data_IF_486233197021
#
_entry.id   IF_486233197021
#
_cell.length_a   1.000
_cell.length_b   1.000
_cell.length_c   1.000
_cell.angle_alpha   90.00
_cell.angle_beta   90.00
_cell.angle_gamma   90.00
#
_symmetry.space_group_name_H-M   'P 1'
#
loop_
_entity.id
_entity.type
_entity.pdbx_description
1 polymer ?
#
# COMPACT_ATOMS: atom_id res chain seq x y z
N UNK A 1 30.50 70.35 -7.25
CA UNK A 1 29.57 69.14 -6.90
C UNK A 1 29.29 68.36 -8.35
N UNK A 2 30.38 67.45 -7.99
CA UNK A 2 30.19 65.97 -9.13
C UNK A 2 29.08 64.97 -8.91
N UNK A 3 28.54 65.17 -10.34
CA UNK A 3 26.87 64.44 -10.63
C UNK A 3 27.72 63.09 -10.43
N UNK A 4 27.12 61.48 -9.58
CA UNK A 4 27.59 60.61 -9.72
C UNK A 4 26.71 59.94 -10.79
N UNK A 5 26.52 59.81 -12.06
CA UNK A 5 26.02 58.91 -13.00
C UNK A 5 26.32 57.40 -12.49
N UNK A 6 25.00 56.95 -11.83
CA UNK A 6 25.02 55.58 -11.21
C UNK A 6 24.74 54.60 -12.63
N UNK A 7 25.69 54.24 -12.72
CA UNK A 7 25.83 53.03 -13.56
C UNK A 7 24.85 51.70 -13.48
N UNK A 8 23.69 51.57 -13.74
CA UNK A 8 23.29 50.24 -13.92
C UNK A 8 24.20 48.96 -14.42
N UNK A 9 24.14 48.20 -13.67
CA UNK A 9 24.76 47.13 -14.40
C UNK A 9 24.16 46.33 -15.12
N UNK A 10 24.62 45.91 -15.96
CA UNK A 10 24.22 45.79 -17.16
C UNK A 10 24.55 43.94 -17.24
N UNK A 11 23.14 43.66 -16.39
CA UNK A 11 23.30 41.89 -16.60
C UNK A 11 23.56 41.18 -18.27
N UNK A 12 24.81 41.21 -18.06
CA UNK A 12 25.19 39.81 -19.34
C UNK A 12 24.38 38.99 -19.36
N UNK A 13 23.10 38.88 -20.53
CA UNK A 13 23.03 37.11 -20.17
C UNK A 13 23.89 36.11 -20.81
N UNK A 14 24.37 34.76 -20.14
CA UNK A 14 24.69 33.88 -20.73
C UNK A 14 23.97 33.04 -21.87
N UNK A 15 25.02 33.05 -23.16
CA UNK A 15 24.07 32.44 -24.05
C UNK A 15 24.27 30.98 -24.28
N UNK A 16 23.54 30.39 -23.60
CA UNK A 16 23.19 28.98 -23.60
C UNK A 16 23.30 28.39 -24.65
N UNK A 17 22.64 28.82 -25.55
CA UNK A 17 22.51 28.14 -27.54
C UNK A 17 23.71 28.00 -28.23
N UNK A 18 24.91 28.99 -27.52
CA UNK A 18 26.26 29.00 -28.08
C UNK A 18 27.11 28.20 -27.40
N UNK A 19 26.86 27.20 -26.43
CA UNK A 19 27.41 26.27 -26.40
C UNK A 19 27.93 25.19 -27.17
N UNK A 20 28.94 24.71 -27.21
CA UNK A 20 29.02 23.10 -27.95
C UNK A 20 28.16 22.05 -27.08
N UNK A 21 27.72 21.68 -28.15
CA UNK A 21 26.34 20.52 -27.58
C UNK A 21 26.95 19.74 -26.36
N UNK A 22 28.11 19.18 -26.08
CA UNK A 22 28.34 18.64 -24.81
C UNK A 22 28.61 19.15 -23.51
N UNK A 23 28.94 20.19 -23.94
CA UNK A 23 28.99 21.21 -22.68
C UNK A 23 27.06 21.66 -22.04
N UNK A 24 26.32 22.18 -23.37
CA UNK A 24 24.99 22.13 -23.29
C UNK A 24 24.36 20.83 -22.64
N UNK A 25 24.27 20.30 -23.11
CA UNK A 25 24.01 18.39 -22.43
C UNK A 25 24.37 18.00 -21.03
N UNK A 26 25.59 19.29 -20.70
CA UNK A 26 26.06 18.65 -19.32
C UNK A 26 25.07 19.82 -18.52
N UNK A 27 25.25 21.10 -18.95
CA UNK A 27 24.59 21.90 -17.79
C UNK A 27 22.82 21.81 -17.93
N UNK A 28 22.39 21.50 -19.12
CA UNK A 28 20.67 20.59 -18.31
C UNK A 28 20.45 19.73 -17.76
N UNK A 29 21.83 18.50 -17.48
CA UNK A 29 21.74 17.67 -16.75
C UNK A 29 21.78 18.25 -15.25
N UNK A 30 22.70 19.06 -14.90
CA UNK A 30 22.41 19.08 -13.33
C UNK A 30 21.85 20.48 -13.38
N UNK A 31 20.52 21.17 -13.82
CA UNK A 31 19.76 22.08 -14.12
C UNK A 31 18.62 21.31 -13.18
N UNK A 32 17.91 22.21 -12.10
CA UNK A 32 16.86 22.02 -11.64
C UNK A 32 15.78 21.76 -12.70
N UNK A 33 14.50 20.87 -12.46
CA UNK A 33 13.32 20.39 -13.26
C UNK A 33 12.62 20.81 -14.24
N UNK A 34 12.29 22.25 -13.08
CA UNK A 34 11.22 23.25 -13.69
C UNK A 34 12.50 24.54 -14.65
N UNK A 35 13.09 24.62 -14.26
CA UNK A 35 14.75 24.80 -15.44
C UNK A 35 14.67 24.28 -16.45
N UNK A 36 14.74 23.07 -16.46
CA UNK A 36 14.76 22.33 -17.93
C UNK A 36 13.61 22.36 -18.38
N UNK A 37 12.35 22.48 -17.94
CA UNK A 37 11.02 22.46 -18.72
C UNK A 37 10.71 23.89 -19.12
N UNK A 38 11.25 24.90 -17.97
CA UNK A 38 11.14 26.04 -19.24
C UNK A 38 11.83 26.53 -19.91
N UNK A 39 13.17 25.92 -19.97
CA UNK A 39 14.58 25.64 -21.07
C UNK A 39 13.70 25.03 -22.29
N UNK A 40 12.81 23.82 -22.41
CA UNK A 40 12.27 23.20 -23.65
C UNK A 40 11.61 23.94 -23.93
N UNK A 41 10.25 24.90 -23.14
CA UNK A 41 9.53 25.45 -23.60
C UNK A 41 10.01 26.47 -24.14
N UNK A 42 11.10 27.17 -24.57
CA UNK A 42 11.65 27.85 -25.09
C UNK A 42 11.39 28.31 -26.92
N UNK A 43 11.95 27.14 -26.94
CA UNK A 43 11.92 26.69 -28.83
C UNK A 43 12.05 25.54 -29.20
N UNK A 44 11.71 24.72 -30.09
CA UNK A 44 11.43 23.29 -30.73
C UNK A 44 13.20 22.88 -30.75
N UNK A 45 14.32 23.66 -30.46
CA UNK A 45 15.61 23.38 -30.92
C UNK A 45 15.99 23.03 -29.19
N UNK A 46 15.41 23.51 -28.25
CA UNK A 46 15.85 23.67 -27.22
C UNK A 46 15.04 22.49 -26.63
N UNK A 47 13.95 21.60 -26.88
CA UNK A 47 12.85 20.96 -26.38
C UNK A 47 13.42 19.56 -27.25
N UNK A 48 14.14 19.49 -28.06
CA UNK A 48 14.76 18.45 -28.94
C UNK A 48 16.59 18.33 -27.97
N UNK A 49 17.09 19.46 -27.98
CA UNK A 49 18.20 19.13 -26.97
C UNK A 49 17.77 18.78 -25.55
N UNK A 50 16.67 18.81 -24.99
CA UNK A 50 16.32 18.34 -23.69
C UNK A 50 16.07 17.12 -23.46
N UNK A 51 15.33 16.54 -25.01
CA UNK A 51 14.87 15.04 -24.98
C UNK A 51 16.11 14.15 -25.45
N UNK A 52 17.34 14.44 -26.02
CA UNK A 52 18.46 13.70 -26.17
C UNK A 52 19.47 14.08 -24.68
N UNK A 53 19.17 14.63 -23.87
CA UNK A 53 19.81 14.99 -22.19
C UNK A 53 19.41 13.32 -21.79
N UNK A 54 17.90 12.33 -22.09
CA UNK A 54 17.71 11.42 -21.44
C UNK A 54 17.51 11.90 -19.83
N UNK A 55 16.43 12.30 -19.44
CA UNK A 55 16.25 12.74 -17.46
C UNK A 55 15.36 11.92 -17.63
N UNK A 56 15.87 11.33 -16.30
CA UNK A 56 15.48 10.16 -15.79
C UNK A 56 13.75 10.94 -15.10
N UNK A 57 12.59 10.37 -15.24
CA UNK A 57 11.87 10.86 -13.80
C UNK A 57 10.90 9.35 -13.19
N UNK A 58 11.58 9.48 -12.46
CA UNK A 58 11.14 8.07 -11.27
C UNK A 58 9.89 7.92 -11.38
N UNK A 59 8.65 8.91 -10.76
CA UNK A 59 7.52 8.51 -10.57
C UNK A 59 6.37 9.66 -11.18
N UNK A 60 5.21 9.87 -11.83
CA UNK A 60 4.77 11.04 -12.02
C UNK A 60 3.35 10.67 -11.59
N UNK A 61 2.25 11.51 -11.79
CA UNK A 61 1.20 11.48 -10.59
C UNK A 61 0.77 12.60 -12.21
N UNK A 62 -1.04 11.88 -12.72
CA UNK A 62 -1.52 12.72 -12.95
C UNK A 62 -3.10 13.15 -12.32
N UNK A 63 -2.83 14.38 -11.86
CA UNK A 63 -4.26 14.75 -10.85
C UNK A 63 -5.36 15.36 -11.87
N UNK A 64 -6.54 14.71 -11.74
CA UNK A 64 -7.79 15.37 -12.16
C UNK A 64 -8.57 16.37 -10.91
N UNK A 65 -8.97 17.75 -11.00
CA UNK A 65 -9.66 18.22 -10.27
C UNK A 65 -9.89 19.57 -10.77
N UNK A 66 -10.75 19.86 -11.04
CA UNK A 66 -11.31 21.05 -12.42
C UNK A 66 -10.53 22.39 -12.68
N UNK A 67 -10.52 22.80 -10.97
CA UNK A 67 -9.94 24.04 -10.97
C UNK A 67 -8.23 23.96 -10.63
N UNK A 68 -7.96 22.61 -10.45
CA UNK A 68 -6.21 22.43 -9.35
C UNK A 68 -6.08 20.99 -10.19
N UNK A 69 -6.24 20.70 -11.17
CA UNK A 69 -5.83 19.77 -12.75
C UNK A 69 -4.10 20.09 -12.65
N UNK A 70 -3.34 19.08 -12.62
CA UNK A 70 -1.72 19.05 -12.42
C UNK A 70 -1.41 17.71 -13.07
N UNK A 71 0.34 17.99 -13.29
CA UNK A 71 0.85 16.77 -13.48
C UNK A 71 2.35 16.85 -12.39
N UNK A 72 2.49 16.05 -11.44
CA UNK A 72 3.70 15.93 -10.36
C UNK A 72 4.39 14.71 -11.18
N UNK A 73 5.88 15.87 -11.13
CA UNK A 73 6.99 14.46 -11.34
C UNK A 73 7.38 14.33 -9.97
N UNK A 74 8.37 13.26 -9.59
CA UNK A 74 9.05 13.01 -8.50
C UNK A 74 10.08 12.40 -8.69
N UNK A 75 10.85 12.77 -8.04
CA UNK A 75 12.64 12.55 -8.14
C UNK A 75 13.19 12.78 -9.78
N UNK A 76 13.23 13.77 -9.91
CA UNK A 76 13.56 14.94 -9.21
C UNK A 76 11.72 15.63 -9.13
N UNK A 77 11.80 16.62 -8.11
CA UNK A 77 10.13 16.97 -7.93
C UNK A 77 10.09 18.28 -8.97
N UNK A 78 9.00 18.45 -9.14
CA UNK A 78 8.24 19.46 -9.89
C UNK A 78 6.24 19.24 -9.92
N UNK A 79 5.58 20.35 -9.69
CA UNK A 79 4.23 20.29 -10.22
C UNK A 79 4.35 21.39 -11.35
N UNK A 80 3.21 20.59 -12.40
CA UNK A 80 2.84 21.12 -13.71
C UNK A 80 1.55 21.68 -13.92
N UNK A 81 1.15 22.78 -13.09
CA UNK A 81 -0.21 23.22 -13.11
C UNK A 81 -1.25 23.47 -14.81
N UNK A 82 -2.75 22.99 -14.81
CA UNK A 82 -2.76 23.07 -16.49
C UNK A 82 -4.17 24.05 -16.27
N UNK A 83 -4.23 24.56 -14.89
CA UNK A 83 -5.55 25.31 -14.61
C UNK A 83 -4.93 26.48 -13.91
N UNK A 84 -5.58 27.65 -13.63
CA UNK A 84 -5.32 28.99 -13.71
C UNK A 84 -5.01 29.41 -11.74
N UNK A 85 -5.85 28.29 -10.85
CA UNK A 85 -5.64 28.08 -9.41
C UNK A 85 -4.22 27.15 -9.36
N UNK A 86 -3.26 27.79 -9.13
CA UNK A 86 -2.16 27.15 -8.23
C UNK A 86 -2.61 26.68 -6.85
N UNK A 87 -1.84 25.97 -6.04
CA UNK A 87 -2.28 26.13 -4.63
C UNK A 87 -0.72 25.48 -3.93
N UNK A 88 -0.63 26.19 -2.91
CA UNK A 88 1.01 25.79 -2.11
C UNK A 88 0.83 24.88 -1.69
N UNK A 89 1.39 23.59 -2.69
CA UNK A 89 2.52 22.63 -1.97
C UNK A 89 3.83 23.23 -1.73
N UNK A 90 4.36 22.91 -0.47
CA UNK A 90 5.21 23.23 0.06
C UNK A 90 6.19 22.72 -0.66
N UNK A 91 6.44 21.58 -0.93
CA UNK A 91 7.91 20.58 -1.05
C UNK A 91 8.61 20.74 -2.60
N UNK A 92 7.73 21.17 -2.85
CA UNK A 92 8.42 21.45 -4.81
C UNK A 92 8.32 22.72 -5.88
N UNK A 93 9.19 22.80 -6.45
CA UNK A 93 9.16 23.81 -7.57
C UNK A 93 7.66 23.56 -8.51
N UNK A 94 7.23 24.89 -8.78
CA UNK A 94 5.45 25.01 -9.65
C UNK A 94 6.12 25.58 -10.93
N UNK A 95 5.77 24.97 -11.72
CA UNK A 95 5.33 26.11 -12.98
C UNK A 95 3.54 25.88 -13.43
N UNK A 96 3.35 27.40 -13.67
CA UNK A 96 1.98 27.65 -13.22
C UNK A 96 1.28 27.70 -15.15
N UNK A 97 -0.07 27.72 -15.18
CA UNK A 97 -0.43 27.57 -16.44
C UNK A 97 0.33 29.15 -17.75
N UNK A 98 0.66 30.29 -16.79
CA UNK A 98 1.54 31.28 -17.82
C UNK A 98 2.87 30.58 -18.17
N UNK A 99 3.31 29.98 -17.11
CA UNK A 99 4.88 29.14 -17.44
C UNK A 99 4.96 28.61 -18.45
N UNK A 100 3.82 27.43 -18.83
CA UNK A 100 3.51 26.68 -19.53
C UNK A 100 2.60 26.85 -20.85
N UNK A 101 2.47 28.64 -21.13
CA UNK A 101 1.72 28.75 -22.01
C UNK A 101 1.89 28.40 -23.61
N UNK A 102 3.04 28.39 -24.05
CA UNK A 102 3.52 27.72 -25.54
C UNK A 102 3.05 26.08 -25.29
N UNK A 103 3.12 25.50 -24.14
CA UNK A 103 2.52 24.17 -24.70
C UNK A 103 1.16 23.41 -24.27
N UNK A 104 0.26 24.54 -24.08
CA UNK A 104 -1.36 24.54 -23.43
C UNK A 104 -1.74 25.71 -24.83
N UNK A 105 -2.98 24.70 -24.65
CA UNK A 105 -4.07 25.19 -25.87
C UNK A 105 -4.80 26.31 -24.95
N UNK A 106 -5.01 27.80 -25.11
CA UNK A 106 -6.01 28.60 -24.50
C UNK A 106 -7.70 28.61 -25.11
N UNK A 107 -7.73 27.35 -26.08
CA UNK A 107 -9.21 27.33 -26.53
C UNK A 107 -9.62 25.66 -25.76
N UNK A 108 -8.56 24.60 -25.53
CA UNK A 108 -8.81 23.44 -25.00
C UNK A 108 -9.10 23.55 -23.80
N UNK A 109 -9.97 22.40 -23.14
CA UNK A 109 -10.63 22.05 -21.67
C UNK A 109 -9.35 21.80 -21.04
N UNK A 110 -9.47 21.96 -19.48
CA UNK A 110 -8.46 21.60 -18.64
C UNK A 110 -7.67 20.12 -18.95
N UNK A 111 -8.94 18.94 -18.83
CA UNK A 111 -8.73 17.67 -19.40
C UNK A 111 -8.15 17.29 -20.44
N UNK A 112 -7.83 18.27 -21.47
CA UNK A 112 -7.27 18.19 -23.10
C UNK A 112 -6.08 18.45 -22.77
N UNK A 113 -5.58 19.81 -21.81
CA UNK A 113 -4.47 20.70 -22.09
C UNK A 113 -4.14 19.91 -20.63
N UNK A 114 -4.30 19.31 -19.75
CA UNK A 114 -3.85 17.76 -19.31
C UNK A 114 -3.27 16.63 -20.01
N UNK A 115 -3.87 16.63 -20.34
CA UNK A 115 -3.66 15.15 -21.59
C UNK A 115 -2.70 15.02 -22.70
N UNK A 116 -2.45 16.56 -23.04
CA UNK A 116 -1.33 17.25 -24.13
C UNK A 116 -0.10 17.29 -23.22
N UNK A 117 0.31 18.34 -21.77
CA UNK A 117 1.18 18.57 -21.36
C UNK A 117 1.41 16.99 -21.06
N UNK A 118 0.55 15.82 -20.40
CA UNK A 118 1.09 14.63 -20.11
C UNK A 118 2.00 13.56 -21.27
N UNK A 119 0.99 13.77 -22.50
CA UNK A 119 1.51 13.29 -23.26
C UNK A 119 3.31 13.80 -23.79
N UNK A 120 3.30 15.12 -23.56
CA UNK A 120 4.59 16.37 -24.32
C UNK A 120 5.55 15.46 -23.21
N UNK A 121 5.18 15.66 -21.68
CA UNK A 121 6.35 14.91 -20.87
C UNK A 121 6.73 13.79 -21.26
N UNK A 122 5.91 12.77 -21.22
CA UNK A 122 6.41 11.23 -21.74
C UNK A 122 7.04 11.03 -22.78
N UNK A 123 7.53 12.14 -23.77
CA UNK A 123 8.10 12.13 -25.11
C UNK A 123 9.55 12.86 -24.95
N UNK A 124 9.32 14.22 -23.63
CA UNK A 124 10.82 14.93 -23.04
C UNK A 124 11.61 14.35 -22.47
N UNK A 125 11.15 13.14 -21.33
CA UNK A 125 11.79 12.53 -20.86
C UNK A 125 12.10 10.83 -20.26
N UNK A 126 12.46 10.33 -19.35
CA UNK A 126 12.29 8.71 -19.29
C UNK A 126 11.69 8.64 -18.23
N UNK A 127 10.29 8.63 -18.42
CA UNK A 127 9.52 8.57 -17.13
C UNK A 127 9.05 7.07 -16.96
N UNK A 128 8.85 6.54 -15.61
CA UNK A 128 8.75 5.36 -14.64
C UNK A 128 6.67 5.67 -14.96
N UNK A 129 6.73 4.23 -14.16
CA UNK A 129 5.42 4.55 -13.69
C UNK A 129 4.78 5.20 -13.25
N UNK A 130 3.47 5.89 -13.22
CA UNK A 130 2.65 6.64 -13.23
C UNK A 130 1.46 6.40 -11.95
N UNK A 131 0.71 7.38 -11.30
CA UNK A 131 -0.08 7.29 -10.25
C UNK A 131 -1.35 8.23 -11.29
N UNK A 132 -2.48 7.91 -11.46
CA UNK A 132 -3.96 8.40 -11.49
C UNK A 132 -4.62 8.89 -10.27
N UNK A 133 -4.81 10.51 -10.01
CA UNK A 133 -5.83 10.90 -8.85
C UNK A 133 -6.55 11.93 -9.61
N UNK A 134 -8.14 11.18 -9.50
CA UNK A 134 -9.43 11.73 -9.79
C UNK A 134 -10.13 12.23 -8.45
N UNK A 135 -10.49 13.58 -8.77
CA UNK A 135 -11.64 14.43 -7.88
C UNK A 135 -12.57 14.17 -8.28
N UNK A 136 -13.43 13.02 -7.88
CA UNK A 136 -14.67 12.27 -8.37
C UNK A 136 -16.48 13.49 -8.60
N UNK A 137 -16.09 14.26 -7.54
CA UNK A 137 -17.37 15.00 -7.25
C UNK A 137 -17.11 16.15 -8.22
N UNK A 138 -15.94 16.41 -9.23
CA UNK A 138 -15.94 17.80 -9.99
C UNK A 138 -15.36 17.04 -11.29
N UNK A 139 -15.12 15.55 -11.25
CA UNK A 139 -14.34 15.02 -12.56
C UNK A 139 -15.60 13.92 -13.12
N UNK A 140 -15.42 13.40 -14.58
CA UNK A 140 -16.29 12.58 -15.04
C UNK A 140 -15.21 11.34 -14.94
N UNK A 141 -15.23 10.39 -14.56
CA UNK A 141 -14.31 9.71 -13.95
C UNK A 141 -13.89 8.70 -14.97
N UNK A 142 -15.16 7.67 -15.66
CA UNK A 142 -15.50 7.33 -16.60
C UNK A 142 -14.65 8.01 -17.89
N UNK A 143 -15.05 9.63 -18.29
CA UNK A 143 -14.36 9.95 -19.76
C UNK A 143 -12.99 9.71 -19.28
N UNK A 144 -12.29 10.01 -18.16
CA UNK A 144 -10.67 9.84 -17.89
C UNK A 144 -10.12 8.80 -17.97
N UNK A 145 -10.98 7.60 -17.55
CA UNK A 145 -10.53 6.37 -17.54
C UNK A 145 -10.20 5.90 -18.88
N UNK A 146 -11.25 6.26 -20.12
CA UNK A 146 -11.38 6.00 -21.07
C UNK A 146 -10.46 6.42 -22.10
N UNK A 147 -9.40 7.70 -21.93
CA UNK A 147 -8.43 7.97 -22.54
C UNK A 147 -7.28 7.22 -22.17
N UNK A 148 -6.47 7.28 -23.60
CA UNK A 148 -5.52 6.07 -23.86
C UNK A 148 -4.27 6.12 -23.06
N UNK A 149 -4.20 7.37 -22.80
CA UNK A 149 -2.88 7.85 -22.55
C UNK A 149 -2.81 8.10 -21.00
N UNK A 150 -4.53 8.04 -20.57
CA UNK A 150 -4.32 7.53 -18.55
C UNK A 150 -4.54 6.06 -18.61
N UNK A 151 -4.17 5.09 -19.40
CA UNK A 151 -4.85 3.59 -19.25
C UNK A 151 -4.03 2.73 -18.19
N UNK A 152 -2.40 2.84 -18.35
CA UNK A 152 -1.61 2.38 -17.72
C UNK A 152 -1.03 3.21 -16.12
N UNK A 153 -1.89 3.32 -15.65
CA UNK A 153 -1.39 3.73 -14.35
C UNK A 153 -1.13 2.23 -13.57
N UNK A 154 -0.22 2.67 -12.42
CA UNK A 154 -0.24 1.44 -11.44
C UNK A 154 -1.33 1.87 -10.19
N UNK A 155 -1.35 2.95 -9.85
CA UNK A 155 -2.49 2.89 -8.87
C UNK A 155 -3.31 4.05 -9.32
N UNK A 156 -5.12 4.18 -9.20
CA UNK A 156 -5.91 4.81 -8.91
C UNK A 156 -6.49 5.70 -7.56
N UNK A 157 -6.11 6.68 -7.35
CA UNK A 157 -6.38 7.56 -6.13
C UNK A 157 -7.89 8.09 -6.51
N UNK A 158 -8.84 7.92 -5.95
CA UNK A 158 -10.54 8.23 -5.96
C UNK A 158 -9.94 9.24 -4.49
N UNK A 159 -10.81 10.60 -4.98
CA UNK A 159 -11.39 11.72 -4.16
C UNK A 159 -12.39 12.06 -3.80
N UNK A 160 -13.21 12.12 -3.11
CA UNK A 160 -14.68 12.77 -2.92
C UNK A 160 -15.39 13.48 -1.46
N UNK A 161 -16.04 13.75 -2.00
CA UNK A 161 -17.31 14.24 -0.43
C UNK A 161 -18.21 13.30 -0.12
N UNK A 162 -19.43 12.87 -1.28
CA UNK A 162 -20.33 11.85 -1.11
C UNK A 162 -20.13 10.93 -2.77
N UNK A 163 -20.11 9.93 -2.92
CA UNK A 163 -19.87 9.00 -4.03
C UNK A 163 -21.10 8.31 -4.05
N UNK A 164 -21.53 8.80 -5.65
CA UNK A 164 -22.55 8.12 -6.22
C UNK A 164 -22.61 6.64 -6.36
N UNK A 165 -23.36 5.84 -6.81
CA UNK A 165 -23.16 4.46 -6.78
C UNK A 165 -22.91 3.91 -8.51
N UNK A 166 -23.67 5.19 -9.31
CA UNK A 166 -22.73 4.93 -10.84
C UNK A 166 -21.30 5.24 -11.24
N UNK A 167 -21.08 6.33 -10.43
CA UNK A 167 -19.25 6.65 -10.30
C UNK A 167 -18.79 5.26 -9.61
N UNK A 168 -19.03 4.65 -8.45
CA UNK A 168 -18.58 3.45 -8.05
C UNK A 168 -18.81 2.54 -8.73
N UNK A 169 -19.39 2.26 -9.53
CA UNK A 169 -19.64 0.92 -10.68
C UNK A 169 -19.02 1.15 -11.95
N UNK A 170 -18.86 2.67 -12.82
CA UNK A 170 -17.51 2.90 -13.46
C UNK A 170 -16.36 2.44 -13.20
N UNK A 171 -15.93 2.83 -12.30
CA UNK A 171 -14.48 2.08 -11.20
C UNK A 171 -14.32 0.60 -11.35
N UNK A 172 -15.81 0.20 -10.41
CA UNK A 172 -15.39 -1.17 -10.12
C UNK A 172 -15.46 -2.12 -11.41
N UNK A 173 -16.19 -1.89 -12.20
CA UNK A 173 -16.44 -2.25 -13.93
C UNK A 173 -15.11 -1.91 -14.16
N UNK A 174 -14.40 -1.24 -14.81
CA UNK A 174 -13.38 -0.83 -15.88
C UNK A 174 -12.29 -2.06 -15.44
N UNK A 175 -12.21 -2.78 -16.65
CA UNK A 175 -11.31 -3.75 -17.06
C UNK A 175 -9.56 -4.18 -16.60
N UNK A 176 -9.14 -3.51 -15.08
CA UNK A 176 -7.82 -4.01 -14.79
C UNK A 176 -7.78 -4.70 -13.22
N UNK A 177 -7.08 -6.08 -13.43
CA UNK A 177 -6.96 -6.13 -11.83
C UNK A 177 -5.23 -6.42 -11.90
N UNK A 178 -4.57 -6.21 -12.31
CA UNK A 178 -3.28 -5.49 -11.89
C UNK A 178 -2.91 -4.55 -11.55
N UNK A 179 -3.63 -3.48 -11.36
CA UNK A 179 -3.82 -2.34 -10.76
C UNK A 179 -4.03 -2.36 -9.16
N UNK A 180 -3.81 -0.61 -8.86
CA UNK A 180 -3.99 -0.51 -7.15
C UNK A 180 -5.36 0.39 -7.49
N UNK A 181 -6.30 0.28 -6.55
CA UNK A 181 -7.39 1.05 -6.37
C UNK A 181 -7.62 1.72 -4.80
N UNK A 182 -7.23 2.74 -4.17
CA UNK A 182 -7.24 3.33 -3.24
C UNK A 182 -8.51 4.92 -3.14
N UNK A 183 -9.40 4.31 -2.35
CA UNK A 183 -10.44 5.20 -2.55
C UNK A 183 -10.29 6.09 -0.87
N UNK A 184 -9.27 7.14 -0.88
CA UNK A 184 -8.73 7.27 0.49
C UNK A 184 -9.40 8.80 0.95
N UNK A 185 -11.13 9.01 0.53
CA UNK A 185 -11.08 10.51 1.23
C UNK A 185 -13.02 9.96 0.40
N UNK A 186 -14.31 10.05 1.60
CA UNK A 186 -15.54 10.51 0.42
C UNK A 186 -16.49 9.67 1.52
N UNK A 187 -17.65 9.73 1.96
CA UNK A 187 -18.08 8.58 2.09
C UNK A 187 -19.41 8.06 0.99
N UNK A 188 -18.75 6.57 0.90
CA UNK A 188 -19.96 5.70 0.42
C UNK A 188 -21.23 4.94 0.78
N UNK A 189 -22.35 5.06 -0.10
CA UNK A 189 -23.24 4.63 0.36
C UNK A 189 -23.20 3.10 1.11
N UNK A 190 -23.85 3.11 2.26
CA UNK A 190 -23.80 1.71 3.29
C UNK A 190 -24.73 0.84 2.64
N UNK A 191 -25.62 1.00 1.78
CA UNK A 191 -26.02 0.13 1.32
C UNK A 191 -25.63 -0.12 -0.26
N UNK A 192 -24.24 0.28 -0.42
CA UNK A 192 -23.56 -0.61 -2.03
C UNK A 192 -23.15 -1.72 -1.72
N UNK A 193 -22.68 -2.30 -2.80
CA UNK A 193 -22.99 -3.85 -2.68
C UNK A 193 -22.61 -3.79 -4.62
N UNK A 194 -21.45 -4.55 -4.78
CA UNK A 194 -20.16 -4.66 -5.68
C UNK A 194 -19.37 -6.00 -5.58
N UNK A 195 -19.56 -7.12 -6.59
CA UNK A 195 -18.82 -8.12 -6.46
C UNK A 195 -17.68 -7.89 -7.25
N UNK A 196 -16.92 -7.21 -7.49
CA UNK A 196 -15.61 -6.61 -7.57
C UNK A 196 -15.01 -5.75 -6.74
N UNK A 197 -15.54 -5.78 -5.63
CA UNK A 197 -14.68 -4.73 -4.51
C UNK A 197 -13.41 -5.28 -4.16
N UNK A 198 -12.67 -6.16 -4.56
CA UNK A 198 -11.53 -6.58 -3.91
C UNK A 198 -10.49 -7.18 -5.44
N UNK A 199 -11.13 -7.25 -6.03
CA UNK A 199 -10.32 -7.19 -7.93
C UNK A 199 -8.98 -6.76 -7.84
N UNK A 200 -8.91 -5.76 -7.53
CA UNK A 200 -7.74 -4.68 -7.86
C UNK A 200 -6.74 -5.57 -6.43
N UNK A 201 -5.14 -5.88 -7.04
CA UNK A 201 -4.22 -5.91 -6.57
C UNK A 201 -3.69 -5.55 -5.16
N UNK A 202 -4.08 -4.52 -5.28
CA UNK A 202 -4.46 -3.72 -3.92
C UNK A 202 -5.54 -2.53 -3.73
N UNK A 203 -6.14 -2.71 -2.37
CA UNK A 203 -7.14 -2.13 -2.34
C UNK A 203 -7.34 -1.31 -1.06
N UNK A 204 -7.58 -0.03 -0.87
CA UNK A 204 -7.41 0.90 0.16
C UNK A 204 -9.13 1.68 0.02
N UNK A 205 -9.79 1.41 1.25
CA UNK A 205 -11.15 1.98 1.40
C UNK A 205 -11.16 3.11 2.17
N UNK A 206 -11.00 4.17 2.69
CA UNK A 206 -10.98 5.08 3.40
C UNK A 206 -12.39 4.66 4.49
N UNK A 207 -13.57 5.15 3.94
CA UNK A 207 -14.39 4.59 4.41
C UNK A 207 -15.14 3.36 4.06
N UNK A 208 -15.09 2.42 4.73
CA UNK A 208 -15.34 1.14 4.91
C UNK A 208 -16.88 0.04 5.56
N UNK A 209 -17.34 1.59 5.88
CA UNK A 209 -18.88 1.26 6.83
C UNK A 209 -19.57 0.10 5.74
N UNK A 210 -19.20 0.43 4.69
CA UNK A 210 -20.19 -0.33 3.93
C UNK A 210 -19.79 -1.75 3.44
N UNK A 211 -18.80 -2.23 3.87
CA UNK A 211 -18.18 -3.46 4.16
C UNK A 211 -18.25 -4.46 4.58
N UNK A 212 -19.36 -4.90 4.86
CA UNK A 212 -19.60 -6.02 5.91
C UNK A 212 -18.89 -7.24 5.85
N UNK A 213 -18.88 -8.45 6.92
CA UNK A 213 -18.28 -9.74 7.11
C UNK A 213 -18.17 -10.82 5.63
N UNK A 214 -19.67 -10.78 5.17
CA UNK A 214 -20.16 -11.77 3.84
C UNK A 214 -18.82 -11.10 2.72
N UNK A 215 -18.71 -10.05 2.41
CA UNK A 215 -17.64 -8.94 1.55
C UNK A 215 -16.47 -9.82 1.95
N UNK A 216 -15.55 -9.92 3.43
CA UNK A 216 -14.67 -10.71 3.82
C UNK A 216 -14.32 -12.08 3.29
N UNK A 217 -15.22 -12.50 3.40
CA UNK A 217 -15.75 -13.68 3.48
C UNK A 217 -15.77 -14.40 1.92
N UNK A 218 -15.65 -13.24 0.91
CA UNK A 218 -15.51 -13.84 -0.37
C UNK A 218 -14.63 -13.51 -0.86
N UNK A 219 -13.47 -13.03 0.24
CA UNK A 219 -12.16 -12.18 -0.54
C UNK A 219 -11.70 -13.88 -1.53
N UNK A 220 -10.98 -13.35 -2.51
CA UNK A 220 -9.49 -14.71 -2.88
C UNK A 220 -9.07 -13.77 -3.60
N UNK A 221 -7.66 -14.01 -3.37
CA UNK A 221 -6.42 -13.92 -4.01
C UNK A 221 -5.58 -12.73 -4.15
N UNK A 222 -6.02 -11.77 -3.07
CA UNK A 222 -5.82 -10.35 -2.88
C UNK A 222 -4.65 -10.22 -2.28
N UNK A 223 -3.61 -8.83 -2.31
CA UNK A 223 -1.99 -8.56 -2.19
C UNK A 223 -2.89 -7.73 -0.91
N UNK A 224 -3.18 -6.47 -1.07
CA UNK A 224 -2.92 -5.85 -0.03
C UNK A 224 -4.40 -5.42 0.33
N UNK A 225 -5.50 -5.48 1.61
CA UNK A 225 -6.24 -4.63 1.46
C UNK A 225 -6.45 -3.89 2.98
N UNK A 226 -6.72 -2.65 2.59
CA UNK A 226 -6.96 -1.72 3.68
C UNK A 226 -8.24 -1.02 3.77
N UNK A 227 -8.75 -1.45 5.19
CA UNK A 227 -10.27 -1.11 5.18
C UNK A 227 -10.03 0.11 6.96
N UNK A 228 -10.52 1.50 6.22
CA UNK A 228 -10.36 2.29 7.37
C UNK A 228 -11.78 2.19 8.03
N UNK A 229 -12.49 3.63 8.19
CA UNK A 229 -13.64 3.73 9.30
C UNK A 229 -14.60 2.46 8.78
N UNK A 230 -14.71 1.75 9.79
CA UNK A 230 -15.19 0.57 9.25
C UNK A 230 -16.47 0.37 10.89
N UNK A 231 -17.60 -1.43 9.83
CA UNK A 231 -18.38 -1.35 11.56
C UNK A 231 -18.19 -2.96 11.98
N UNK A 232 -16.90 -3.42 11.51
CA UNK A 232 -16.50 -4.53 12.07
C UNK A 232 -16.33 -4.59 12.99
N UNK A 233 -16.62 -5.81 14.03
CA UNK A 233 -16.79 -5.84 15.23
C UNK A 233 -15.49 -7.53 15.87
N UNK A 234 -15.22 -6.93 16.77
CA UNK A 234 -14.00 -8.29 17.22
C UNK A 234 -14.65 -9.56 17.52
N UNK A 235 -15.95 -9.81 17.31
CA UNK A 235 -16.67 -11.11 16.58
C UNK A 235 -16.57 -11.53 15.37
N UNK A 236 -16.57 -10.19 14.72
CA UNK A 236 -16.80 -10.23 13.27
C UNK A 236 -15.14 -11.04 12.66
N UNK A 237 -14.23 -10.25 13.12
CA UNK A 237 -12.70 -10.32 13.08
C UNK A 237 -12.23 -12.07 13.19
N UNK A 238 -13.06 -12.42 14.55
CA UNK A 238 -12.57 -14.30 14.94
C UNK A 238 -13.58 -15.02 13.72
N UNK A 239 -14.92 -14.95 13.07
CA UNK A 239 -15.16 -15.44 12.08
C UNK A 239 -14.65 -14.84 11.16
N UNK A 240 -13.90 -14.18 10.86
CA UNK A 240 -13.22 -13.93 9.26
C UNK A 240 -11.56 -14.98 9.39
N UNK A 241 -11.18 -14.42 10.90
CA UNK A 241 -10.07 -15.52 10.85
C UNK A 241 -10.17 -17.02 11.13
N UNK A 242 -11.38 -17.72 11.30
CA UNK A 242 -11.72 -19.24 11.54
C UNK A 242 -11.74 -19.00 10.09
N UNK A 243 -12.67 -18.16 9.39
CA UNK A 243 -12.91 -18.42 8.09
C UNK A 243 -11.59 -18.42 6.73
N UNK A 244 -9.97 -17.50 7.44
CA UNK A 244 -9.05 -18.02 6.93
C UNK A 244 -8.22 -19.11 6.90
N UNK A 245 -8.29 -19.80 8.65
CA UNK A 245 -7.70 -20.57 8.64
C UNK A 245 -8.53 -22.05 7.81
N UNK A 246 -9.85 -22.07 7.22
CA UNK A 246 -10.56 -23.27 6.96
C UNK A 246 -10.35 -23.48 5.12
N UNK A 247 -9.80 -22.14 4.79
CA UNK A 247 -10.20 -21.46 3.18
C UNK A 247 -9.38 -22.62 2.61
N UNK A 248 -9.56 -22.82 1.22
CA UNK A 248 -8.97 -23.94 0.57
C UNK A 248 -8.09 -22.33 -0.42
N UNK A 249 -8.59 -21.10 -0.58
CA UNK A 249 -8.59 -20.02 -1.24
C UNK A 249 -7.75 -19.24 -0.61
N UNK A 250 -6.13 -18.75 -1.01
CA UNK A 250 -5.21 -17.54 -0.64
C UNK A 250 -6.35 -16.63 -0.39
N UNK A 251 -6.59 -15.71 0.98
CA UNK A 251 -7.48 -15.06 0.89
C UNK A 251 -6.79 -13.17 0.30
N UNK A 252 -5.91 -13.15 1.24
CA UNK A 252 -4.95 -12.07 1.27
C UNK A 252 -3.53 -12.41 1.21
N UNK A 253 -2.35 -11.65 1.39
CA UNK A 253 -0.82 -11.20 1.62
C UNK A 253 -1.17 -10.50 2.68
N UNK A 254 -1.48 -8.97 2.65
CA UNK A 254 -1.55 -8.12 3.85
C UNK A 254 -3.08 -7.44 3.90
N UNK A 255 -3.50 -7.42 5.17
CA UNK A 255 -4.75 -6.77 5.71
C UNK A 255 -4.77 -5.98 6.40
N UNK A 256 -5.21 -4.65 7.05
CA UNK A 256 -4.88 -3.84 7.64
C UNK A 256 -6.39 -3.06 7.87
N UNK A 257 -7.02 -3.58 9.05
CA UNK A 257 -8.28 -3.13 9.59
C UNK A 257 -8.42 -2.24 10.75
N UNK A 258 -8.87 -1.02 10.38
CA UNK A 258 -8.77 0.50 11.47
C UNK A 258 -9.95 -0.94 13.09
N UNK A 259 -9.32 0.42 14.07
CA UNK A 259 -10.52 -0.45 14.99
C UNK A 259 -10.49 0.44 15.88
N UNK A 260 -11.92 0.99 16.31
CA UNK A 260 -12.33 2.04 17.32
C UNK A 260 -11.16 2.09 18.13
N UNK A 261 -10.61 3.47 18.87
CA UNK A 261 -9.91 3.51 19.63
C UNK A 261 -10.21 3.56 21.12
N UNK A 262 -9.77 2.04 21.69
CA UNK A 262 -10.09 1.42 23.25
C UNK A 262 -8.55 1.19 23.98
N UNK A 263 -9.04 1.10 25.51
CA UNK A 263 -8.37 0.54 25.98
C UNK A 263 -7.21 -0.33 26.46
N UNK A 264 -7.93 -1.69 25.55
CA UNK A 264 -7.29 -3.19 24.94
C UNK A 264 -7.87 -3.75 23.86
N UNK A 265 -7.59 -4.31 23.13
CA UNK A 265 -8.94 -5.18 22.21
C UNK A 265 -8.76 -6.53 22.93
N UNK A 266 -10.13 -6.80 23.28
CA UNK A 266 -9.90 -8.27 23.84
C UNK A 266 -9.72 -9.79 23.59
N UNK A 267 -8.18 -10.32 23.51
CA UNK A 267 -7.88 -11.00 23.00
C UNK A 267 -8.34 -12.40 23.16
N UNK A 268 -9.18 -12.33 23.88
CA UNK A 268 -9.96 -14.03 24.44
C UNK A 268 -11.57 -13.40 23.73
N UNK A 269 -11.91 -12.76 23.00
CA UNK A 269 -12.88 -12.50 22.15
C UNK A 269 -12.26 -12.94 20.68
N UNK A 270 -11.53 -11.72 20.37
CA UNK A 270 -10.36 -11.93 18.98
C UNK A 270 -10.29 -13.37 18.66
N UNK A 271 -9.37 -14.16 19.37
CA UNK A 271 -8.59 -15.83 19.55
C UNK A 271 -9.92 -16.61 19.70
N UNK A 272 -10.63 -16.44 20.13
CA UNK A 272 -11.62 -17.45 20.87
C UNK A 272 -11.94 -18.58 20.21
N UNK A 273 -11.47 -19.78 20.26
CA UNK A 273 -11.21 -20.94 19.65
C UNK A 273 -10.41 -21.23 18.52
N UNK A 274 -9.16 -20.19 19.08
CA UNK A 274 -7.80 -20.48 17.82
C UNK A 274 -7.32 -20.82 18.86
N UNK A 275 -5.90 -21.73 18.26
CA UNK A 275 -4.74 -22.45 18.56
C UNK A 275 -3.87 -21.35 18.36
N UNK A 276 -3.26 -20.09 19.19
CA UNK A 276 -2.66 -18.98 19.01
C UNK A 276 -1.12 -19.45 19.49
N UNK A 277 0.06 -18.93 18.61
CA UNK A 277 1.58 -18.86 19.50
C UNK A 277 1.57 -17.39 19.12
N UNK A 278 2.55 -16.75 20.77
CA UNK A 278 3.12 -15.86 20.35
C UNK A 278 4.66 -15.92 20.48
N UNK A 279 4.98 -15.45 19.02
CA UNK A 279 6.41 -15.11 18.92
C UNK A 279 7.08 -13.52 18.63
N UNK A 280 8.12 -13.36 18.45
CA UNK A 280 9.29 -12.56 17.82
C UNK A 280 9.42 -12.20 16.98
N UNK A 281 9.06 -11.64 16.18
CA UNK A 281 9.23 -11.39 14.75
C UNK A 281 9.35 -10.24 14.33
N UNK A 282 10.16 -9.61 13.44
CA UNK A 282 10.75 -7.83 12.77
C UNK A 282 10.62 -6.97 14.05
N UNK A 283 11.57 -7.40 15.23
CA UNK A 283 11.51 -6.58 16.03
C UNK A 283 10.03 -6.31 17.07
N UNK A 284 9.03 -6.81 16.98
CA UNK A 284 8.26 -7.12 17.65
C UNK A 284 7.32 -8.30 17.75
N UNK A 285 6.51 -8.26 19.26
CA UNK A 285 5.88 -9.40 19.77
C UNK A 285 4.62 -9.64 18.33
N UNK A 286 4.29 -10.63 17.92
CA UNK A 286 3.13 -10.68 17.00
C UNK A 286 2.26 -12.32 17.60
N UNK A 287 1.46 -12.11 17.27
CA UNK A 287 0.38 -13.77 17.43
C UNK A 287 0.39 -14.51 16.41
N UNK A 288 0.86 -15.59 16.19
CA UNK A 288 1.04 -16.11 15.19
C UNK A 288 -0.35 -17.29 15.50
N UNK A 289 -1.00 -17.95 14.37
CA UNK A 289 -1.80 -19.04 13.77
C UNK A 289 -1.65 -19.65 12.46
N UNK A 290 -1.89 -20.52 12.30
CA UNK A 290 -1.78 -21.72 11.24
C UNK A 290 -3.00 -22.44 10.35
N UNK A 291 -3.05 -21.80 9.29
CA UNK A 291 -4.34 -22.98 8.61
C UNK A 291 -4.16 -24.52 9.41
N UNK A 292 -5.79 -24.99 9.07
CA UNK A 292 -5.99 -26.53 9.36
C UNK A 292 -5.40 -27.62 8.67
N UNK A 293 -5.42 -27.06 7.09
CA UNK A 293 -5.10 -27.75 6.32
C UNK A 293 -3.69 -27.25 5.20
N UNK A 294 -2.77 -27.80 6.09
CA UNK A 294 -1.23 -26.77 5.56
C UNK A 294 -0.64 -27.59 4.09
N UNK A 295 -1.35 -28.91 3.52
CA UNK A 295 -0.99 -29.04 2.42
C UNK A 295 -2.18 -28.34 1.14
N UNK A 296 -2.98 -27.67 1.47
CA UNK A 296 -3.75 -26.96 0.55
C UNK A 296 -3.72 -25.81 0.23
N UNK A 297 -2.52 -24.96 1.11
CA UNK A 297 -2.49 -23.46 0.94
C UNK A 297 -0.79 -23.68 0.99
N UNK A 298 -0.45 -22.46 0.14
CA UNK A 298 0.95 -22.20 -0.24
C UNK A 298 1.40 -20.87 1.35
N UNK A 299 0.64 -20.20 1.66
CA UNK A 299 0.97 -19.63 2.78
C UNK A 299 0.17 -19.87 3.97
N UNK A 300 0.72 -21.19 4.97
CA UNK A 300 0.67 -21.77 5.61
C UNK A 300 0.43 -20.97 7.52
N UNK A 301 1.11 -19.73 7.44
CA UNK A 301 0.90 -19.14 8.74
C UNK A 301 0.59 -18.12 8.48
N UNK A 302 -0.70 -17.02 9.47
CA UNK A 302 -0.65 -15.86 9.31
C UNK A 302 -0.26 -15.20 10.89
N UNK A 303 0.50 -13.73 10.34
CA UNK A 303 1.23 -13.08 11.54
C UNK A 303 0.23 -11.73 11.95
N UNK A 304 -0.42 -11.67 13.22
CA UNK A 304 -1.00 -10.75 13.13
C UNK A 304 -0.55 -9.66 14.55
N UNK A 305 -0.29 -8.52 14.61
CA UNK A 305 0.09 -7.24 15.24
C UNK A 305 -1.06 -6.17 15.53
N UNK A 306 -1.49 -5.39 16.47
CA UNK A 306 -2.49 -4.33 16.73
C UNK A 306 -1.70 -3.62 17.42
N UNK A 307 -2.50 -1.97 17.18
CA UNK A 307 -2.58 -1.12 18.00
C UNK A 307 -3.17 -0.81 18.62
N UNK A 308 -3.47 0.39 19.01
CA UNK A 308 -4.87 0.88 20.12
C UNK A 308 -6.05 1.00 18.79
N UNK A 309 -5.68 1.33 17.71
CA UNK A 309 -6.36 1.81 16.52
C UNK A 309 -6.37 0.77 15.23
N UNK A 310 -5.63 -0.03 14.96
CA UNK A 310 -5.49 -1.31 13.63
C UNK A 310 -5.17 -2.45 14.32
N UNK A 311 -5.70 -3.57 13.74
CA UNK A 311 -5.15 -4.85 13.20
C UNK A 311 -4.63 -5.00 11.89
N UNK A 312 -3.51 -5.03 12.04
CA UNK A 312 -2.63 -5.57 10.96
C UNK A 312 -2.30 -7.36 10.75
N UNK A 313 -2.65 -7.63 9.77
CA UNK A 313 -2.40 -9.36 9.64
C UNK A 313 -1.74 -9.30 8.31
N UNK A 314 -0.53 -10.41 7.94
CA UNK A 314 0.19 -10.83 7.17
C UNK A 314 0.52 -12.28 6.93
N UNK A 315 0.12 -12.94 5.78
CA UNK A 315 -0.15 -14.48 5.42
C UNK A 315 1.61 -14.80 4.69
N UNK A 316 2.24 -16.09 4.96
CA UNK A 316 3.71 -16.69 5.25
C UNK A 316 3.83 -17.68 4.34
N UNK A 317 4.32 -18.65 3.64
CA UNK A 317 4.66 -19.60 3.45
C UNK A 317 5.50 -19.70 4.45
N UNK A 318 5.93 -21.10 4.82
CA UNK A 318 6.50 -21.44 5.99
C UNK A 318 7.80 -21.57 5.60
N UNK A 319 8.55 -21.84 4.65
CA UNK A 319 9.84 -22.03 3.85
C UNK A 319 10.49 -20.70 3.18
N UNK A 320 9.60 -19.73 2.76
CA UNK A 320 9.90 -17.94 2.29
C UNK A 320 10.61 -17.44 3.71
N UNK A 321 12.02 -16.62 3.71
CA UNK A 321 12.53 -15.72 3.75
C UNK A 321 11.16 -14.10 4.37
N UNK A 322 10.30 -13.97 5.23
CA UNK A 322 9.46 -12.93 5.41
C UNK A 322 9.95 -11.91 5.41
N UNK A 323 10.14 -10.92 4.84
CA UNK A 323 9.94 -9.41 4.80
C UNK A 323 9.16 -8.46 4.87
N UNK A 324 9.84 -7.34 5.53
CA UNK A 324 9.01 -6.44 6.15
C UNK A 324 9.16 -5.32 4.56
N UNK A 325 7.96 -4.57 4.08
CA UNK A 325 7.92 -3.84 3.18
C UNK A 325 7.66 -2.48 4.48
N UNK A 326 9.07 -1.49 3.92
CA UNK A 326 8.71 -0.30 4.15
C UNK A 326 7.93 0.69 3.43
N UNK A 327 7.52 1.39 3.89
CA UNK A 327 6.22 2.01 2.56
C UNK A 327 6.81 3.06 1.95
N UNK A 328 8.31 3.64 2.23
CA UNK A 328 8.87 4.70 1.41
C UNK A 328 9.69 4.53 1.29
N UNK A 329 10.30 3.09 1.14
CA UNK A 329 11.54 3.17 0.18
C UNK A 329 12.23 1.51 0.36
N UNK A 330 11.86 0.78 -0.74
CA UNK A 330 12.35 -0.68 -1.09
C UNK A 330 13.79 -1.10 -0.76
N UNK A 331 14.44 0.16 -1.03
CA UNK A 331 15.98 -0.55 -0.63
C UNK A 331 16.46 -0.83 1.06
N UNK A 332 15.27 -0.59 2.17
CA UNK A 332 15.78 -0.74 3.59
C UNK A 332 14.95 -2.51 3.49
N UNK A 333 14.44 -3.02 3.01
CA UNK A 333 13.96 -4.00 3.50
C UNK A 333 14.53 -5.38 4.20
N UNK A 334 14.17 -5.31 5.38
CA UNK A 334 14.17 -6.44 6.52
C UNK A 334 13.63 -7.68 6.08
N UNK A 335 14.38 -8.51 6.07
CA UNK A 335 14.28 -10.06 6.17
C UNK A 335 14.48 -10.81 7.57
N UNK A 336 13.54 -10.80 7.69
CA UNK A 336 13.57 -12.48 9.15
C UNK A 336 13.81 -13.57 8.43
N UNK A 337 13.93 -14.49 9.63
CA UNK A 337 13.95 -16.32 9.36
C UNK A 337 12.65 -16.79 8.83
N UNK A 338 12.55 -17.71 8.17
CA UNK A 338 11.69 -18.53 8.11
C UNK A 338 10.31 -18.70 9.31
N UNK A 339 9.21 -18.97 9.01
CA UNK A 339 8.18 -19.37 9.89
C UNK A 339 8.22 -21.11 9.95
N UNK A 340 8.73 -21.57 9.60
CA UNK A 340 9.08 -23.12 10.26
C UNK A 340 9.23 -23.54 11.79
N UNK A 341 9.87 -23.18 12.68
CA UNK A 341 10.05 -23.38 13.44
C UNK A 341 8.71 -23.08 14.18
N UNK A 342 8.20 -22.05 14.17
CA UNK A 342 6.65 -21.76 14.98
C UNK A 342 5.75 -22.27 14.70
N UNK A 343 5.45 -23.06 12.99
CA UNK A 343 4.75 -23.47 12.31
C UNK A 343 4.66 -25.33 12.85
N UNK A 344 6.02 -25.81 13.22
CA UNK A 344 6.07 -26.85 13.94
C UNK A 344 5.20 -27.26 15.82
N UNK A 345 5.24 -25.18 16.15
CA UNK A 345 5.08 -25.64 17.49
C UNK A 345 3.55 -25.39 17.43
N UNK A 346 2.99 -24.43 16.32
CA UNK A 346 1.49 -24.31 16.31
C UNK A 346 0.90 -25.66 16.05
N UNK A 347 1.46 -26.87 15.11
CA UNK A 347 1.06 -28.38 15.32
C UNK A 347 0.92 -28.80 16.30
N UNK A 348 1.99 -28.68 16.99
CA UNK A 348 1.98 -29.63 18.92
C UNK A 348 1.12 -28.65 19.18
N UNK A 349 0.98 -27.56 19.29
CA UNK A 349 -0.31 -26.98 20.17
C UNK A 349 -1.65 -27.49 19.93
N UNK A 350 -1.95 -27.68 18.17
CA UNK A 350 -3.40 -28.05 17.82
C UNK A 350 -3.51 -29.46 18.23
N UNK A 351 -2.18 -30.30 18.50
CA UNK A 351 -2.35 -31.90 18.62
C UNK A 351 -2.99 -31.65 20.41
N UNK A 352 -2.08 -31.01 20.77
CA UNK A 352 -2.15 -30.82 22.29
C UNK A 352 -3.72 -30.28 22.90
N UNK A 353 -4.19 -29.65 21.93
CA UNK A 353 -5.71 -29.42 22.48
C UNK A 353 -6.75 -30.19 21.79
N UNK A 354 -6.42 -31.04 21.24
CA UNK A 354 -7.52 -32.15 20.31
C UNK A 354 -7.19 -33.33 21.42
N UNK A 355 -6.25 -33.56 21.84
CA UNK A 355 -5.97 -34.31 22.78
C UNK A 355 -6.25 -34.08 24.31
N UNK A 356 -6.29 -33.12 24.70
CA UNK A 356 -7.00 -32.37 26.11
C UNK A 356 -8.57 -32.21 25.89
N UNK A 357 -9.16 -31.99 24.65
CA UNK A 357 -10.06 -32.37 24.11
C UNK A 357 -11.23 -33.40 24.14
N UNK A 358 -10.16 -34.64 23.80
CA UNK A 358 -10.65 -36.03 23.79
C UNK A 358 -10.48 -36.61 25.65
N UNK A 359 -9.65 -36.48 26.28
CA UNK A 359 -9.68 -36.35 27.44
C UNK A 359 -10.49 -35.80 28.61
N UNK A 360 -11.47 -34.89 27.67
CA UNK A 360 -12.66 -34.38 28.75
C UNK A 360 -13.98 -35.32 28.69
N UNK A 361 -13.71 -36.33 27.92
CA UNK A 361 -14.86 -37.00 27.44
C UNK A 361 -14.88 -38.73 27.54
N UNK A 362 -13.97 -39.33 28.01
CA UNK A 362 -13.18 -40.09 28.10
C UNK A 362 -13.69 -40.84 29.62
N UNK A 363 -13.91 -41.96 30.27
CA UNK A 363 -14.16 -42.29 30.90
C UNK A 363 -12.81 -42.13 32.16
N UNK A 364 -13.06 -42.29 33.75
CA UNK A 364 -12.45 -41.61 34.74
C UNK A 364 -11.03 -42.84 34.44
N UNK A 365 -11.37 -44.34 34.67
CA UNK A 365 -10.60 -45.81 34.73
C UNK A 365 -10.51 -46.03 33.44
N UNK A 366 -10.56 -45.60 32.56
CA UNK A 366 -10.68 -46.17 30.64
C UNK A 366 -8.65 -46.53 30.82
N UNK A 367 -8.19 -47.62 30.48
CA UNK A 367 -6.80 -47.33 29.78
C UNK A 367 -6.40 -46.32 28.70
N UNK A 368 -7.60 -46.15 28.07
CA UNK A 368 -7.62 -44.88 26.92
C UNK A 368 -7.24 -43.46 27.33
N UNK A 369 -7.91 -43.11 28.96
CA UNK A 369 -7.28 -42.04 29.43
C UNK A 369 -5.81 -41.85 29.90
N UNK A 370 -5.29 -42.91 30.04
CA UNK A 370 -3.92 -43.25 30.74
C UNK A 370 -3.03 -43.24 29.28
N UNK A 371 -3.10 -43.52 28.23
CA UNK A 371 -2.78 -43.26 27.41
C UNK A 371 -2.67 -41.70 26.41
N UNK A 372 -3.74 -41.52 27.00
CA UNK A 372 -3.98 -40.00 26.56
C UNK A 372 -3.11 -38.74 27.48
N UNK A 373 -3.06 -39.17 28.32
CA UNK A 373 -2.50 -38.52 29.35
C UNK A 373 -0.81 -38.72 29.04
N UNK A 374 -0.39 -40.02 28.50
CA UNK A 374 1.10 -40.19 28.15
C UNK A 374 1.26 -39.51 26.80
N UNK A 375 0.40 -39.07 25.98
CA UNK A 375 0.32 -38.69 24.99
C UNK A 375 0.86 -37.23 25.35
N UNK A 376 -0.17 -36.51 26.25
CA UNK A 376 -0.24 -35.22 26.64
C UNK A 376 1.06 -35.27 27.02
N UNK A 377 2.08 -35.78 27.89
CA UNK A 377 3.37 -35.12 28.55
C UNK A 377 4.22 -35.47 27.58
N UNK A 378 4.09 -36.73 26.85
CA UNK A 378 4.72 -36.05 25.52
C UNK A 378 5.17 -35.09 24.94
N UNK A 379 3.94 -34.54 24.47
CA UNK A 379 3.59 -33.31 23.51
C UNK A 379 3.90 -32.23 24.03
N UNK A 380 3.68 -31.91 25.53
CA UNK A 380 4.20 -30.96 26.37
C UNK A 380 6.09 -30.67 26.48
N UNK A 381 6.47 -31.66 26.71
CA UNK A 381 8.25 -32.00 26.46
C UNK A 381 8.13 -31.66 25.15
N UNK A 382 7.90 -31.96 24.10
CA UNK A 382 8.33 -31.36 22.89
C UNK A 382 7.96 -29.94 22.79
N UNK A 383 6.86 -29.52 23.31
CA UNK A 383 6.62 -28.30 23.39
C UNK A 383 7.62 -27.39 24.12
N UNK A 384 8.02 -28.04 25.64
CA UNK A 384 9.39 -27.48 26.21
C UNK A 384 10.59 -27.35 25.21
N UNK A 385 10.92 -28.28 25.17
CA UNK A 385 12.23 -28.48 24.03
C UNK A 385 12.38 -27.21 23.09
N UNK A 386 11.15 -27.30 22.32
CA UNK A 386 11.28 -25.94 21.83
C UNK A 386 11.08 -24.86 21.92
N UNK A 387 11.35 -24.56 23.17
CA UNK A 387 11.50 -23.30 24.10
C UNK A 387 10.06 -22.37 24.31
N UNK A 388 9.51 -23.50 24.47
CA UNK A 388 7.78 -22.99 24.00
C UNK A 388 7.53 -22.69 25.74
N UNK A 389 7.13 -21.78 26.78
CA UNK A 389 6.45 -20.94 28.06
C UNK A 389 5.84 -20.68 27.97
N UNK A 390 4.61 -20.66 28.81
CA UNK A 390 3.33 -20.39 29.34
C UNK A 390 3.07 -19.01 30.13
N UNK A 391 3.16 -17.91 29.76
CA UNK A 391 2.59 -16.33 30.10
C UNK A 391 1.37 -16.09 30.03
N UNK A 392 0.67 -15.92 31.05
CA UNK A 392 -0.40 -15.65 31.26
C UNK A 392 -1.77 -16.55 30.50
N UNK A 393 -1.43 -17.84 30.64
CA UNK A 393 -1.94 -18.92 29.99
C UNK A 393 -1.90 -18.94 28.12
N UNK A 394 -0.68 -18.17 27.68
CA UNK A 394 -0.68 -18.12 26.54
C UNK A 394 1.05 -18.93 25.89
N UNK A 395 0.82 -19.64 25.17
CA UNK A 395 2.23 -20.02 24.70
C UNK A 395 2.69 -19.05 24.01
N UNK A 396 4.34 -18.91 24.81
CA UNK A 396 5.14 -17.82 23.94
C UNK A 396 6.24 -18.77 23.71
N UNK A 397 6.78 -18.37 22.39
CA UNK A 397 8.34 -19.09 21.73
C UNK A 397 9.06 -18.14 22.48
N UNK A 398 10.24 -18.79 23.16
CA UNK A 398 11.41 -17.85 23.28
C UNK A 398 11.89 -17.51 22.21
N UNK A 399 12.16 -16.48 21.98
CA UNK A 399 12.73 -16.08 20.55
C UNK A 399 14.22 -16.25 20.99
N UNK A 400 15.16 -16.60 19.99
CA UNK A 400 17.05 -16.65 20.56
C UNK A 400 16.67 -14.73 20.71
N UNK A 401 17.32 -14.29 22.09
CA UNK A 401 17.25 -13.26 22.74
C UNK A 401 17.09 -11.92 22.02
N UNK A 402 16.52 -11.29 22.15
CA UNK A 402 16.43 -9.85 21.80
C UNK A 402 17.73 -9.23 22.38
N UNK A 403 18.29 -9.69 23.12
CA UNK A 403 19.35 -8.76 23.57
C UNK A 403 20.53 -9.44 22.98
N UNK A 404 20.72 -10.02 22.24
CA UNK A 404 22.03 -10.89 21.35
C UNK A 404 21.91 -10.04 19.77
N UNK A 405 20.39 -9.01 19.83
CA UNK A 405 20.84 -8.78 18.18
C UNK A 405 20.93 -6.88 18.55
N UNK A 406 20.84 -6.69 19.97
CA UNK A 406 21.18 -5.12 20.12
C UNK A 406 22.99 -4.57 20.20
N UNK A 407 23.53 -5.56 19.93
CA UNK A 407 24.91 -5.83 19.99
C UNK A 407 25.94 -6.55 18.54
N UNK A 408 25.59 -5.57 17.77
CA UNK A 408 26.08 -6.13 16.46
C UNK A 408 26.08 -4.93 15.60
#
# INVERSE_FOLDING_TARGET
METILAIQPMFSTFPLRKLPFVALKHVIKIMEIDEIVKIAITSKYMESIVKVCYIQIRRTMAVFNREHSYIGLDFPAVTLFCCSKAFNHPSAPKLTKDDLKPWLSETATTLENTRQLFTRIYKLFQCGPYRLMINSPTENIKEILEIPEFRNFTVLFLVGGHFKKEQLDEVLEFEREDQDLHIIRGVIPEDYYHPNLFKFTDVHYCDARWIRLENLLSIKNTFMITLGMNNLTIPDINTFLHHWMNSEYELFKFISIDIEKGPSTPLDVLFRGITVLKGYRFGTWRRLISVNSPDTRSRQIMSIVWTDSRIDMSTWSIHERPKQLDRNDDSLMHFDEPYTPEFIVLQLLKQRRVLYSKLKIVKEDSLEKQELIKKIDETNNQLQFKGVEYKNGWPVLRGVDASSRMLA
#
